data_IF_863447646727
#
_entry.id   IF_863447646727
#
_cell.length_a   1.000
_cell.length_b   1.000
_cell.length_c   1.000
_cell.angle_alpha   90.00
_cell.angle_beta   90.00
_cell.angle_gamma   90.00
#
_symmetry.space_group_name_H-M   'P 1'
#
loop_
_entity.id
_entity.type
_entity.pdbx_description
1 polymer ?
#
# COMPACT_ATOMS: atom_id res chain seq x y z
N UNK A 1 -11.49 -7.02 25.61
CA UNK A 1 -9.86 -6.24 25.11
C UNK A 1 -10.25 -4.58 26.06
N UNK A 2 -9.35 -4.33 26.73
CA UNK A 2 -9.36 -2.48 27.02
C UNK A 2 -8.01 -2.31 26.87
N UNK A 3 -8.04 -1.07 26.20
CA UNK A 3 -6.80 -0.46 25.39
C UNK A 3 -7.05 0.82 25.64
N UNK A 4 -5.87 2.38 25.86
CA UNK A 4 -6.13 3.21 25.13
C UNK A 4 -4.52 4.03 24.36
N UNK A 5 -5.09 4.43 23.62
CA UNK A 5 -4.22 4.86 22.69
C UNK A 5 -4.81 6.41 22.29
N UNK A 6 -3.67 6.77 21.70
CA UNK A 6 -3.93 8.44 20.57
C UNK A 6 -4.21 8.48 19.89
N UNK A 7 -5.15 8.80 19.51
CA UNK A 7 -5.98 9.60 18.58
C UNK A 7 -4.87 10.29 17.17
N UNK A 8 -3.43 10.49 17.50
CA UNK A 8 -2.65 11.20 16.42
C UNK A 8 -2.11 9.86 15.87
N UNK A 9 -1.96 8.64 16.62
CA UNK A 9 -1.32 7.24 16.40
C UNK A 9 -2.71 6.66 15.47
N UNK A 10 -3.28 6.71 15.73
CA UNK A 10 -4.76 5.76 15.41
C UNK A 10 -5.66 6.29 14.30
N UNK A 11 -5.73 7.48 14.33
CA UNK A 11 -6.36 7.97 12.95
C UNK A 11 -6.02 7.60 11.80
N UNK A 12 -3.96 8.32 11.45
CA UNK A 12 -3.93 8.02 10.44
C UNK A 12 -3.43 6.69 10.25
N UNK A 13 -3.21 5.92 10.60
CA UNK A 13 -3.59 4.32 10.00
C UNK A 13 -4.44 3.78 9.78
N UNK A 14 -6.08 4.39 10.37
CA UNK A 14 -7.42 3.91 10.08
C UNK A 14 -7.54 4.30 8.47
N UNK A 15 -7.08 6.18 8.61
CA UNK A 15 -7.21 6.69 7.33
C UNK A 15 -6.48 6.19 6.34
N UNK A 16 -5.32 6.04 5.84
CA UNK A 16 -4.32 4.91 5.33
C UNK A 16 -5.44 3.28 4.63
N UNK A 17 -5.53 2.93 5.44
CA UNK A 17 -5.93 1.21 5.11
C UNK A 17 -7.74 1.47 4.65
N UNK A 18 -8.72 2.59 4.57
CA UNK A 18 -9.48 2.65 4.28
C UNK A 18 -9.62 2.24 2.70
N UNK A 19 -8.46 2.80 1.97
CA UNK A 19 -8.30 2.05 0.25
C UNK A 19 -8.15 0.75 0.33
N UNK A 20 -8.05 -0.28 0.82
CA UNK A 20 -7.89 -1.36 1.52
C UNK A 20 -9.25 -2.35 2.15
N UNK A 21 -10.00 -1.45 2.97
CA UNK A 21 -11.52 -2.50 3.28
C UNK A 21 -12.31 -1.86 2.80
N UNK A 22 -11.93 -0.67 1.39
CA UNK A 22 -13.22 -0.04 1.25
C UNK A 22 -13.43 -1.07 -1.02
N UNK A 23 -12.41 -1.79 -0.79
CA UNK A 23 -12.68 -2.75 -1.73
C UNK A 23 -13.73 -3.44 -2.13
N UNK A 24 -14.67 -3.38 -2.87
CA UNK A 24 -15.75 -4.88 -3.12
C UNK A 24 -15.28 -6.21 -2.84
N UNK A 25 -15.37 -6.52 -1.95
CA UNK A 25 -14.90 -8.19 -2.34
C UNK A 25 -16.10 -9.07 -2.01
N UNK A 26 -16.12 -10.45 -2.30
CA UNK A 26 -17.30 -11.25 -1.78
C UNK A 26 -17.30 -11.51 0.25
N UNK A 27 -16.26 -11.05 0.57
CA UNK A 27 -15.77 -11.19 1.84
C UNK A 27 -16.19 -10.58 2.95
N UNK A 28 -17.25 -10.41 3.39
CA UNK A 28 -17.83 -8.99 4.20
C UNK A 28 -16.46 -9.04 5.14
N UNK A 29 -16.14 -9.86 5.84
CA UNK A 29 -15.30 -9.17 7.00
C UNK A 29 -13.55 -8.58 6.26
N UNK A 30 -13.57 -8.44 5.16
CA UNK A 30 -12.39 -7.75 5.01
C UNK A 30 -12.78 -6.24 4.79
N UNK A 31 -14.22 -5.66 5.06
CA UNK A 31 -14.67 -4.22 5.23
C UNK A 31 -14.28 -3.86 6.62
N UNK A 32 -13.40 -4.61 7.74
CA UNK A 32 -12.85 -4.39 8.85
C UNK A 32 -11.45 -4.58 8.99
N UNK A 33 -11.47 -3.83 10.11
CA UNK A 33 -9.51 -3.93 10.25
C UNK A 33 -9.65 -5.02 11.36
N UNK A 34 -8.38 -6.01 11.69
CA UNK A 34 -8.53 -6.69 13.06
C UNK A 34 -7.18 -5.87 13.93
N UNK A 35 -8.15 -5.62 15.19
CA UNK A 35 -7.01 -5.64 16.01
C UNK A 35 -6.43 -5.97 17.04
N UNK A 36 -5.50 -6.13 17.23
CA UNK A 36 -4.76 -7.10 18.12
C UNK A 36 -4.35 -6.86 19.42
N UNK A 37 -4.43 -6.69 20.57
CA UNK A 37 -3.20 -6.13 21.69
C UNK A 37 -2.40 -7.11 22.62
N UNK A 38 -1.53 -6.61 22.66
CA UNK A 38 -0.73 -7.20 23.68
C UNK A 38 0.02 -6.15 24.81
N UNK A 39 0.80 -6.55 25.43
CA UNK A 39 1.38 -5.89 26.59
C UNK A 39 2.19 -4.53 26.48
N UNK A 40 2.17 -4.37 25.03
CA UNK A 40 3.42 -3.27 24.28
C UNK A 40 1.98 -2.42 23.61
N UNK A 41 1.47 -2.84 23.21
CA UNK A 41 0.42 -2.06 22.18
C UNK A 41 -0.63 -2.64 21.27
N UNK A 42 -1.24 -2.10 20.33
CA UNK A 42 -2.25 -2.23 19.37
C UNK A 42 -1.23 -2.71 17.76
N UNK A 43 -1.84 -3.92 17.45
CA UNK A 43 -1.52 -4.42 16.32
C UNK A 43 -2.78 -4.11 15.58
N UNK A 44 -2.73 -2.78 14.19
CA UNK A 44 -3.92 -2.80 13.24
C UNK A 44 -3.44 -3.36 11.82
N UNK A 45 -4.33 -4.64 11.44
CA UNK A 45 -3.99 -5.75 9.83
C UNK A 45 -5.21 -5.19 9.31
N UNK A 46 -5.25 -4.79 8.11
CA UNK A 46 -6.30 -4.98 6.96
C UNK A 46 -5.96 -5.79 5.96
N UNK A 47 -6.92 -6.54 5.16
CA UNK A 47 -6.50 -7.02 3.64
C UNK A 47 -7.90 -7.40 3.02
N UNK A 48 -7.57 -7.19 1.50
CA UNK A 48 -8.76 -7.26 0.53
C UNK A 48 -7.84 -9.27 -0.17
N UNK A 49 -7.07 -9.69 1.08
CA UNK A 49 -6.86 -11.24 -0.17
C UNK A 49 -5.47 -10.90 -0.81
N UNK A 50 -5.51 -9.84 -1.53
CA UNK A 50 -4.63 -9.65 -2.36
C UNK A 50 -3.10 -8.70 -2.06
N UNK A 51 -3.73 -7.44 -1.39
CA UNK A 51 -2.48 -6.71 -0.21
C UNK A 51 -3.09 -7.01 1.11
N UNK A 52 -2.15 -7.01 1.79
CA UNK A 52 -2.01 -6.94 3.42
C UNK A 52 -1.49 -5.87 3.67
N UNK A 53 -1.97 -5.19 4.80
CA UNK A 53 -1.34 -3.93 5.93
C UNK A 53 -1.04 -4.54 7.18
N UNK A 54 -0.20 -4.63 8.02
CA UNK A 54 0.05 -4.75 9.15
C UNK A 54 0.97 -3.55 9.92
N UNK A 55 0.37 -2.96 10.84
CA UNK A 55 0.91 -1.62 11.61
C UNK A 55 1.04 -1.77 13.19
N UNK A 56 2.20 -1.78 13.66
CA UNK A 56 2.01 -1.65 15.24
C UNK A 56 2.19 -0.56 15.81
N UNK A 57 1.09 -0.04 16.84
CA UNK A 57 0.67 1.55 17.59
C UNK A 57 1.07 1.33 18.75
N UNK A 58 2.12 1.87 19.87
CA UNK A 58 1.89 1.99 21.45
C UNK A 58 1.02 2.60 22.10
N UNK A 59 0.45 1.68 23.07
CA UNK A 59 -0.98 1.74 23.64
C UNK A 59 -0.90 1.65 25.08
N UNK A 60 -1.43 1.80 25.90
CA UNK A 60 -1.92 1.49 27.23
C UNK A 60 -2.91 0.70 27.67
N UNK A 61 -2.72 -1.04 27.50
CA UNK A 61 -3.11 -2.26 27.39
C UNK A 61 -3.40 -2.64 29.06
N UNK A 62 -4.97 -2.87 29.15
CA UNK A 62 -5.24 -2.90 30.20
C UNK A 62 -6.12 -4.38 30.42
N UNK A 63 -6.35 -4.82 28.97
CA UNK A 63 -6.64 -6.58 29.06
C UNK A 63 -6.16 -6.53 27.72
N UNK A 64 -5.75 -7.34 27.22
CA UNK A 64 -5.58 -7.82 26.13
C UNK A 64 -6.55 -8.62 25.24
N UNK A 65 -6.56 -8.63 24.12
CA UNK A 65 -7.52 -9.34 22.99
C UNK A 65 -7.42 -9.30 21.79
N UNK A 66 -8.66 -9.36 20.87
CA UNK A 66 -8.36 -9.36 19.65
C UNK A 66 -9.84 -9.63 18.58
N UNK A 67 -10.19 -8.35 17.80
CA UNK A 67 -11.24 -7.89 17.30
C UNK A 67 -11.13 -7.63 15.80
N UNK A 68 -12.21 -7.66 15.41
CA UNK A 68 -12.53 -7.11 14.02
C UNK A 68 -13.52 -6.04 14.18
N UNK A 69 -13.29 -4.99 13.63
CA UNK A 69 -14.21 -3.84 13.91
C UNK A 69 -14.29 -3.18 12.54
N UNK A 70 -15.21 -2.66 11.72
CA UNK A 70 -15.99 -1.63 10.43
C UNK A 70 -14.79 -0.99 10.16
N UNK A 71 -13.97 -0.99 9.69
CA UNK A 71 -12.79 0.28 9.57
C UNK A 71 -13.38 1.42 9.41
N UNK A 72 -14.19 1.88 8.44
CA UNK A 72 -14.91 3.19 8.21
C UNK A 72 -15.88 3.31 9.29
N UNK A 73 -16.61 2.94 10.10
CA UNK A 73 -17.10 3.28 10.80
C UNK A 73 -16.20 3.88 12.08
N UNK A 74 -15.32 2.91 12.59
CA UNK A 74 -14.67 2.85 13.53
C UNK A 74 -13.81 4.43 13.20
N UNK A 75 -12.77 4.37 11.32
CA UNK A 75 -12.35 5.97 10.81
C UNK A 75 -13.03 7.05 11.60
N UNK A 76 -14.22 7.32 11.17
CA UNK A 76 -15.26 7.75 10.98
C UNK A 76 -15.83 8.11 12.91
N UNK A 77 -15.83 7.55 13.86
CA UNK A 77 -15.68 7.54 15.36
C UNK A 77 -14.35 8.46 15.50
N UNK A 78 -13.51 7.57 15.68
CA UNK A 78 -11.77 7.82 15.84
C UNK A 78 -11.56 9.69 15.51
N UNK A 79 -12.18 9.82 14.33
CA UNK A 79 -11.91 11.06 13.37
C UNK A 79 -12.59 11.95 13.91
N UNK A 80 -14.08 12.20 14.44
CA UNK A 80 -14.68 12.98 15.31
C UNK A 80 -14.66 12.77 16.74
N UNK A 81 -14.07 11.75 17.28
CA UNK A 81 -13.49 11.80 18.77
C UNK A 81 -13.42 13.12 19.41
N UNK A 82 -13.80 13.75 20.61
CA UNK A 82 -13.54 15.00 20.77
C UNK A 82 -12.05 14.86 21.74
N UNK A 83 -11.25 14.42 22.21
CA UNK A 83 -10.35 13.72 22.52
C UNK A 83 -8.87 13.64 22.04
N UNK A 84 -8.00 13.75 22.94
CA UNK A 84 -6.77 12.58 22.58
C UNK A 84 -6.47 11.29 22.36
N UNK A 85 -6.99 11.36 23.64
CA UNK A 85 -7.02 9.74 24.22
C UNK A 85 -8.52 8.73 23.71
N UNK A 86 -8.20 7.78 22.95
CA UNK A 86 -9.33 7.43 22.40
C UNK A 86 -9.28 5.65 23.32
N UNK A 87 -9.83 5.43 24.31
CA UNK A 87 -10.76 4.64 25.14
C UNK A 87 -11.03 3.37 24.03
N UNK A 88 -10.81 2.24 24.21
CA UNK A 88 -11.51 1.09 23.75
C UNK A 88 -11.88 0.10 25.15
N UNK A 89 -12.91 -0.43 24.86
CA UNK A 89 -13.17 -1.63 25.68
C UNK A 89 -14.15 -2.86 25.59
N UNK A 90 -13.77 -3.47 25.01
CA UNK A 90 -14.75 -4.79 24.33
C UNK A 90 -15.68 -5.51 25.84
N UNK A 91 -16.58 -5.43 25.45
CA UNK A 91 -17.26 -6.46 26.42
C UNK A 91 -18.47 -7.31 25.78
N UNK A 92 -19.21 -7.76 26.50
CA UNK A 92 -19.78 -9.00 26.12
C UNK A 92 -20.41 -9.14 24.44
N UNK A 93 -20.43 -10.05 23.97
CA UNK A 93 -21.20 -10.56 22.43
C UNK A 93 -20.45 -9.66 21.41
N UNK A 94 -19.09 -9.41 21.42
CA UNK A 94 -18.05 -8.68 20.62
C UNK A 94 -18.68 -6.94 20.82
N UNK A 95 -19.23 -6.55 21.66
CA UNK A 95 -19.59 -4.97 21.92
C UNK A 95 -18.12 -4.23 22.01
N UNK A 96 -18.02 -3.02 21.28
CA UNK A 96 -16.84 -2.39 21.13
C UNK A 96 -17.60 -1.07 21.95
N UNK A 97 -17.24 -0.87 23.41
CA UNK A 97 -17.48 0.75 23.72
C UNK A 97 -16.45 1.55 23.20
N UNK A 98 -16.46 2.81 22.61
CA UNK A 98 -15.26 3.23 22.32
C UNK A 98 -15.42 5.15 23.12
N UNK A 99 -14.75 4.85 23.77
CA UNK A 99 -15.22 6.79 24.81
C UNK A 99 -15.20 6.55 26.15
N UNK A 100 -15.81 7.62 26.91
CA UNK A 100 -15.35 7.87 27.97
C UNK A 100 -17.02 8.49 28.74
N UNK A 101 -17.15 9.42 30.07
CA UNK A 101 -18.33 9.50 30.40
C UNK A 101 -18.92 10.64 29.79
N UNK A 102 -18.05 11.30 28.88
CA UNK A 102 -18.97 12.21 28.05
C UNK A 102 -19.36 12.08 26.38
N UNK A 103 -18.61 11.02 25.90
CA UNK A 103 -18.91 10.81 24.51
C UNK A 103 -18.51 8.87 24.37
N UNK A 104 -19.36 8.78 24.39
CA UNK A 104 -19.40 7.33 24.15
C UNK A 104 -20.37 6.39 22.75
N UNK A 105 -19.73 5.86 21.92
CA UNK A 105 -20.33 4.94 21.12
C UNK A 105 -20.00 3.53 21.26
N UNK A 106 -20.89 3.18 20.58
CA UNK A 106 -21.37 1.31 20.80
C UNK A 106 -20.86 0.34 19.27
N UNK A 107 -20.24 0.21 19.20
CA UNK A 107 -20.33 -0.58 17.72
C UNK A 107 -20.18 -2.32 17.78
N UNK A 108 -20.53 -2.83 17.28
CA UNK A 108 -20.42 -4.05 17.33
C UNK A 108 -19.43 -4.66 16.58
N UNK A 109 -18.54 -5.46 17.28
CA UNK A 109 -17.27 -5.97 16.28
C UNK A 109 -17.93 -7.51 15.77
N UNK A 110 -16.64 -7.98 14.85
CA UNK A 110 -17.27 -9.48 14.46
C UNK A 110 -15.44 -10.52 14.61
N UNK A 111 -15.99 -11.61 14.79
CA UNK A 111 -15.00 -12.55 15.18
C UNK A 111 -13.88 -12.59 14.44
N UNK A 112 -12.72 -12.45 14.83
CA UNK A 112 -11.14 -12.65 14.44
C UNK A 112 -11.02 -13.84 14.22
N UNK A 113 -11.56 -15.06 14.00
CA UNK A 113 -11.43 -16.18 13.32
C UNK A 113 -11.86 -15.96 11.86
N UNK A 114 -12.76 -14.96 11.87
CA UNK A 114 -12.98 -15.22 10.49
C UNK A 114 -12.15 -14.13 9.39
N UNK A 115 -11.48 -13.31 10.42
CA UNK A 115 -10.52 -12.63 9.66
C UNK A 115 -9.30 -13.16 8.83
N UNK A 116 -9.14 -12.96 7.82
CA UNK A 116 -7.99 -13.81 6.86
C UNK A 116 -6.62 -13.66 7.26
N UNK A 117 -5.79 -14.59 7.27
CA UNK A 117 -4.29 -14.39 7.57
C UNK A 117 -3.32 -14.01 6.64
N UNK A 118 -2.93 -12.74 6.94
CA UNK A 118 -1.86 -12.29 6.21
C UNK A 118 -0.70 -12.97 6.62
N UNK A 119 0.14 -13.26 5.26
CA UNK A 119 1.08 -14.07 5.19
C UNK A 119 2.21 -12.95 6.11
N UNK A 120 2.79 -13.89 7.32
CA UNK A 120 4.59 -13.73 7.36
C UNK A 120 5.41 -14.07 6.77
N UNK A 121 6.40 -13.15 6.42
CA UNK A 121 7.36 -13.44 5.44
C UNK A 121 8.76 -13.16 6.25
N UNK A 122 9.37 -13.93 6.97
CA UNK A 122 10.52 -13.64 7.37
C UNK A 122 11.97 -13.70 6.67
N UNK A 123 12.67 -13.38 7.02
CA UNK A 123 14.64 -13.09 6.36
C UNK A 123 14.46 -12.68 4.69
N UNK A 124 13.71 -11.40 4.54
CA UNK A 124 13.57 -10.72 3.35
C UNK A 124 14.38 -9.75 3.13
N UNK A 125 15.14 -9.81 1.91
CA UNK A 125 15.99 -9.25 1.64
C UNK A 125 15.75 -7.87 1.27
N UNK A 126 16.34 -7.00 2.27
CA UNK A 126 15.57 -5.54 1.55
C UNK A 126 16.38 -4.67 1.08
N UNK A 127 16.37 -3.60 0.15
CA UNK A 127 16.94 -2.75 -0.09
C UNK A 127 16.13 -0.99 -0.07
N UNK A 128 16.59 0.07 0.27
CA UNK A 128 16.09 0.72 0.59
C UNK A 128 15.87 2.06 -1.00
N UNK A 129 14.78 2.82 -0.90
CA UNK A 129 14.61 3.98 -1.84
C UNK A 129 13.60 4.61 -0.55
N UNK A 130 14.25 6.57 -1.14
CA UNK A 130 13.65 7.18 -0.71
C UNK A 130 11.65 7.45 -0.75
N UNK A 131 11.12 7.40 0.20
CA UNK A 131 9.67 7.53 0.09
C UNK A 131 9.17 8.63 -0.93
N UNK A 132 9.54 9.66 -1.30
CA UNK A 132 9.45 10.21 -2.21
C UNK A 132 9.62 10.51 -4.01
N UNK A 133 10.80 9.55 -3.65
CA UNK A 133 11.30 8.88 -5.00
C UNK A 133 9.62 7.54 -5.62
N UNK A 134 9.92 6.65 -4.29
CA UNK A 134 9.37 5.30 -4.46
C UNK A 134 7.90 5.70 -5.31
N UNK A 135 7.21 6.66 -4.16
CA UNK A 135 5.91 7.26 -4.65
C UNK A 135 5.68 8.41 -6.20
N UNK A 136 6.38 8.48 -6.24
CA UNK A 136 6.95 9.26 -7.74
C UNK A 136 7.42 7.71 -9.01
N UNK A 137 7.67 7.09 -8.57
CA UNK A 137 8.08 6.17 -9.56
C UNK A 137 6.61 4.71 -9.75
N UNK A 138 5.53 4.94 -8.38
CA UNK A 138 4.62 4.34 -8.43
C UNK A 138 3.50 5.02 -9.01
N UNK A 139 3.66 6.69 -8.82
CA UNK A 139 2.81 7.48 -9.67
C UNK A 139 2.71 7.39 -11.30
N UNK A 140 3.80 7.21 -11.60
CA UNK A 140 4.25 7.41 -13.14
C UNK A 140 3.91 5.92 -14.05
N UNK A 141 3.58 5.09 -12.69
CA UNK A 141 3.64 3.68 -13.68
C UNK A 141 2.10 3.39 -13.41
N UNK A 142 1.31 3.75 -12.25
CA UNK A 142 0.05 3.00 -12.45
C UNK A 142 -1.06 4.28 -13.04
N UNK A 143 -0.18 5.06 -13.38
CA UNK A 143 -0.95 6.45 -14.71
C UNK A 143 -1.10 5.36 -15.68
N UNK A 144 -0.66 4.66 -16.43
CA UNK A 144 -1.02 3.98 -17.46
C UNK A 144 -1.84 2.50 -17.29
N UNK A 145 -3.26 2.79 -17.56
CA UNK A 145 -4.24 2.31 -17.14
C UNK A 145 -5.22 1.53 -18.73
N UNK A 146 -5.37 0.00 -18.63
CA UNK A 146 -5.88 -0.41 -19.18
C UNK A 146 -7.56 -0.27 -19.29
N UNK A 147 -8.71 -0.91 -19.83
CA UNK A 147 -9.96 -0.81 -19.76
C UNK A 147 -10.15 -1.16 -18.17
N UNK A 148 -11.26 -1.05 -17.80
CA UNK A 148 -11.63 -1.18 -16.63
C UNK A 148 -11.90 -3.00 -16.12
N UNK A 149 -12.38 -3.69 -17.17
CA UNK A 149 -12.66 -5.07 -17.32
C UNK A 149 -11.59 -6.10 -17.64
N UNK A 150 -10.00 -4.92 -17.67
CA UNK A 150 -8.71 -6.10 -18.28
C UNK A 150 -8.58 -6.97 -17.30
N UNK A 151 -7.75 -7.98 -17.70
CA UNK A 151 -7.70 -9.22 -16.82
C UNK A 151 -6.17 -9.48 -17.26
N UNK A 152 -5.35 -8.86 -17.80
CA UNK A 152 -4.34 -9.57 -18.53
C UNK A 152 -3.05 -8.99 -17.31
N UNK A 153 -1.92 -9.72 -16.84
CA UNK A 153 -1.14 -9.47 -16.21
C UNK A 153 -0.34 -7.81 -16.20
N UNK A 154 -0.28 -8.12 -17.66
CA UNK A 154 0.70 -6.97 -18.09
C UNK A 154 -0.13 -5.78 -18.20
N UNK A 155 -1.57 -5.43 -18.35
CA UNK A 155 -2.11 -4.41 -18.43
C UNK A 155 -2.71 -4.23 -16.67
N UNK A 156 -2.68 -4.92 -15.95
CA UNK A 156 -3.31 -4.44 -14.75
C UNK A 156 -1.61 -4.63 -13.13
N UNK A 157 -0.78 -4.86 -14.01
CA UNK A 157 0.07 -4.77 -13.44
C UNK A 157 1.49 -4.03 -13.97
N UNK A 158 2.25 -3.96 -12.81
CA UNK A 158 3.77 -2.76 -13.28
C UNK A 158 4.70 -4.03 -13.34
N UNK A 159 5.55 -4.07 -14.10
CA UNK A 159 7.07 -4.90 -14.00
C UNK A 159 7.80 -4.44 -13.01
N UNK A 160 8.46 -5.23 -12.33
CA UNK A 160 9.55 -4.72 -11.43
C UNK A 160 10.92 -5.33 -11.69
N UNK A 161 12.13 -4.42 -12.34
CA UNK A 161 13.22 -4.97 -12.36
C UNK A 161 14.25 -4.54 -11.89
N UNK A 162 15.33 -5.91 -11.52
CA UNK A 162 16.46 -5.19 -10.62
C UNK A 162 17.86 -5.55 -11.73
N UNK A 163 18.08 -4.85 -12.18
CA UNK A 163 19.12 -4.85 -13.34
C UNK A 163 20.60 -4.01 -12.59
N UNK A 164 21.54 -5.36 -12.93
CA UNK A 164 22.80 -4.90 -12.31
C UNK A 164 23.95 -4.43 -14.05
N UNK A 165 23.90 -3.24 -13.97
CA UNK A 165 25.02 -2.39 -14.87
C UNK A 165 26.41 -2.37 -14.40
N UNK A 166 27.31 -2.37 -15.46
CA UNK A 166 28.79 -2.35 -15.35
C UNK A 166 29.38 -1.57 -13.98
N UNK A 167 28.52 -0.36 -14.01
CA UNK A 167 29.03 0.72 -13.46
C UNK A 167 27.88 1.35 -12.40
N UNK A 168 26.36 1.03 -12.33
CA UNK A 168 25.45 1.06 -11.62
C UNK A 168 24.23 -0.17 -11.53
N UNK A 169 23.34 0.16 -10.62
CA UNK A 169 22.29 -0.45 -10.58
C UNK A 169 21.01 0.02 -10.79
N UNK A 170 19.73 -0.87 -11.04
CA UNK A 170 18.72 -0.41 -11.55
C UNK A 170 17.82 -1.00 -10.70
N UNK A 171 16.77 -0.24 -10.30
CA UNK A 171 15.30 -0.80 -9.80
C UNK A 171 14.36 -0.13 -10.96
N UNK A 172 13.72 -0.54 -11.60
CA UNK A 172 12.63 0.05 -12.69
C UNK A 172 11.32 -0.82 -12.68
N UNK A 173 10.58 0.27 -12.90
CA UNK A 173 9.02 -0.06 -13.22
C UNK A 173 8.94 0.72 -14.25
N UNK A 174 8.01 -0.69 -15.08
CA UNK A 174 7.77 -0.90 -16.89
C UNK A 174 5.83 -1.14 -16.45
N UNK A 175 5.48 -0.31 -17.40
CA UNK A 175 3.78 -0.36 -17.40
C UNK A 175 3.16 -0.15 -18.74
N UNK A 176 2.36 -1.02 -19.21
CA UNK A 176 1.94 -0.44 -20.58
C UNK A 176 0.23 -0.84 -20.46
N UNK A 177 -0.63 0.08 -21.38
CA UNK A 177 -2.10 -0.45 -21.80
C UNK A 177 -1.86 -0.98 -23.44
N UNK A 178 -1.06 -1.75 -23.51
CA UNK A 178 -0.55 -2.24 -25.17
C UNK A 178 -0.89 -0.62 -26.38
N UNK A 179 -1.42 0.67 -25.88
CA UNK A 179 -1.16 1.48 -26.88
C UNK A 179 -0.03 2.70 -26.66
N UNK A 180 0.38 2.57 -25.14
CA UNK A 180 0.95 3.56 -23.91
C UNK A 180 1.98 2.62 -23.41
N UNK A 181 3.33 3.04 -23.26
CA UNK A 181 4.60 2.41 -22.48
C UNK A 181 4.97 3.76 -21.55
N UNK A 182 5.14 3.29 -20.28
CA UNK A 182 5.69 4.02 -19.19
C UNK A 182 6.87 3.18 -18.48
N UNK A 183 8.26 4.09 -18.43
CA UNK A 183 9.41 3.36 -17.63
C UNK A 183 9.87 4.32 -17.34
N UNK A 184 9.97 3.90 -16.12
CA UNK A 184 11.15 4.69 -14.59
C UNK A 184 12.38 4.11 -13.93
N UNK A 185 13.24 4.96 -14.06
CA UNK A 185 14.12 4.12 -13.27
C UNK A 185 15.03 4.44 -12.42
N UNK A 186 14.95 4.18 -11.28
CA UNK A 186 15.88 4.38 -9.82
C UNK A 186 17.41 3.78 -10.27
N UNK A 187 18.20 5.02 -10.12
CA UNK A 187 19.75 4.63 -10.19
C UNK A 187 20.65 4.09 -8.67
N UNK A 188 20.79 3.42 -8.42
CA UNK A 188 21.91 3.12 -8.00
C UNK A 188 23.39 3.02 -7.79
N UNK A 189 24.24 3.43 -6.94
CA UNK A 189 25.49 3.22 -6.81
C UNK A 189 25.99 1.90 -7.05
N UNK A 190 26.89 1.31 -7.71
CA UNK A 190 27.62 -0.06 -7.47
C UNK A 190 27.35 -0.97 -6.45
N UNK A 191 27.88 -0.19 -5.41
CA UNK A 191 28.12 -1.00 -4.46
C UNK A 191 26.85 -0.96 -3.36
N UNK A 192 25.93 -0.04 -3.85
CA UNK A 192 24.39 -0.21 -3.22
C UNK A 192 24.07 -1.33 -3.02
N UNK A 193 23.71 -1.74 -1.81
CA UNK A 193 22.71 -2.99 -1.52
C UNK A 193 21.45 -2.45 -2.35
N UNK A 194 21.33 -3.66 -3.69
CA UNK A 194 20.11 -3.89 -4.59
C UNK A 194 20.57 -5.69 -4.80
N UNK A 195 19.52 -6.20 -4.10
CA UNK A 195 19.68 -7.70 -4.44
C UNK A 195 19.18 -7.89 -5.73
N UNK A 196 19.94 -8.99 -6.25
CA UNK A 196 19.70 -9.92 -7.42
C UNK A 196 18.38 -10.33 -7.68
N UNK A 197 17.54 -10.64 -8.59
CA UNK A 197 16.46 -11.55 -8.30
C UNK A 197 15.62 -11.61 -9.60
N UNK A 198 14.76 -12.28 -9.47
CA UNK A 198 13.36 -12.19 -10.95
C UNK A 198 12.76 -10.82 -11.05
N UNK A 199 12.36 -10.72 -12.20
CA UNK A 199 11.81 -9.70 -12.77
C UNK A 199 10.39 -10.06 -11.65
N UNK A 200 9.48 -8.92 -11.52
CA UNK A 200 8.31 -9.75 -10.58
C UNK A 200 7.28 -8.43 -11.60
N UNK A 201 5.61 -9.30 -11.71
CA UNK A 201 4.34 -8.66 -12.08
C UNK A 201 3.99 -7.92 -10.69
N UNK A 202 3.48 -6.73 -10.36
CA UNK A 202 2.99 -6.34 -9.14
C UNK A 202 1.93 -5.48 -9.67
N UNK A 203 0.42 -5.96 -8.62
CA UNK A 203 -0.55 -5.34 -8.91
C UNK A 203 -0.71 -3.77 -9.06
N UNK A 204 -1.07 -3.33 -10.07
CA UNK A 204 -1.54 -1.82 -9.65
C UNK A 204 -1.99 -1.30 -8.76
N UNK A 205 -3.31 -1.73 -8.20
CA UNK A 205 -3.80 -1.91 -7.37
C UNK A 205 -3.37 -1.80 -6.01
N UNK A 206 -2.56 -2.61 -5.56
CA UNK A 206 -1.48 -2.85 -4.34
C UNK A 206 -0.50 -1.66 -4.27
N UNK A 207 -0.21 -1.08 -5.79
CA UNK A 207 1.40 -0.22 -5.67
C UNK A 207 0.53 1.41 -5.07
N UNK A 208 -1.12 1.55 -5.65
CA UNK A 208 -1.53 2.68 -5.23
C UNK A 208 -1.83 2.72 -3.59
N UNK A 209 -2.29 1.56 -3.35
CA UNK A 209 -2.13 1.43 -1.29
C UNK A 209 -0.61 1.91 -1.16
N UNK A 210 0.11 1.04 -1.31
CA UNK A 210 2.06 1.53 -1.12
C UNK A 210 2.17 3.58 -1.42
N UNK A 211 1.67 4.11 -2.16
CA UNK A 211 1.66 5.40 -2.60
C UNK A 211 0.94 6.06 -1.34
N UNK A 212 -0.20 5.50 -0.41
CA UNK A 212 -0.33 6.38 0.52
C UNK A 212 0.09 6.25 1.95
N UNK A 213 0.94 5.24 1.86
CA UNK A 213 1.92 4.78 3.07
C UNK A 213 3.37 6.03 2.80
N UNK A 214 3.08 6.00 1.46
CA UNK A 214 4.72 6.65 1.64
C UNK A 214 4.74 8.44 1.61
N UNK A 215 3.42 8.92 2.47
CA UNK A 215 3.87 10.28 2.40
C UNK A 215 4.73 10.97 3.77
N UNK A 216 5.24 10.52 4.45
CA UNK A 216 6.37 10.85 5.22
C UNK A 216 7.90 10.59 4.47
N UNK A 217 8.84 11.81 4.81
CA UNK A 217 9.91 11.31 4.55
C UNK A 217 11.10 10.33 5.04
N UNK A 218 12.28 10.16 4.56
CA UNK A 218 13.07 9.18 5.02
C UNK A 218 12.93 7.59 3.67
N UNK A 219 13.63 6.69 4.17
CA UNK A 219 13.86 5.84 2.98
C UNK A 219 12.05 4.04 3.49
N UNK A 220 11.95 3.79 2.69
CA UNK A 220 11.17 2.73 2.48
C UNK A 220 11.75 1.72 2.15
N UNK A 221 11.82 0.75 2.83
CA UNK A 221 12.40 -0.82 2.54
C UNK A 221 11.50 -1.59 1.96
N UNK A 222 12.52 -1.96 0.83
CA UNK A 222 11.29 -3.14 -0.74
C UNK A 222 12.16 -4.43 -0.67
N UNK A 223 11.42 -5.52 -0.82
CA UNK A 223 11.49 -6.90 -0.72
C UNK A 223 10.85 -7.23 -1.30
N UNK A 224 11.25 -8.59 -2.27
CA UNK A 224 10.87 -9.27 -2.64
C UNK A 224 10.89 -10.77 -2.03
N UNK A 225 10.22 -11.51 -1.89
CA UNK A 225 10.13 -12.91 -1.26
C UNK A 225 8.97 -14.04 -1.57
N UNK A 226 8.72 -15.35 -1.94
CA UNK A 226 7.91 -15.60 -1.39
C UNK A 226 6.57 -15.56 -2.20
N UNK A 227 6.56 -15.14 -3.42
CA UNK A 227 5.37 -14.61 -4.47
C UNK A 227 4.84 -13.19 -3.90
N UNK A 228 5.66 -12.27 -2.96
CA UNK A 228 5.36 -11.36 -2.30
C UNK A 228 6.02 -10.29 -2.71
N UNK A 229 5.49 -8.95 -2.97
CA UNK A 229 6.52 -7.43 -3.18
C UNK A 229 5.98 -6.94 -1.88
N UNK A 230 7.01 -6.89 -0.75
CA UNK A 230 6.96 -6.08 0.76
C UNK A 230 7.67 -5.02 1.10
N UNK A 231 6.83 -3.83 1.30
CA UNK A 231 6.96 -2.42 1.63
C UNK A 231 7.01 -2.30 2.80
N UNK A 232 8.13 -2.20 3.60
CA UNK A 232 8.11 -1.45 5.21
C UNK A 232 8.62 -0.24 5.23
N UNK A 233 7.86 0.56 6.11
CA UNK A 233 8.25 1.65 6.52
C UNK A 233 7.98 2.31 7.66
N UNK A 234 8.97 2.43 8.26
CA UNK A 234 8.81 2.49 10.53
C UNK A 234 8.40 1.43 10.41
N UNK A 235 6.95 1.50 11.56
CA UNK A 235 6.14 0.38 12.07
C UNK A 235 5.09 -0.06 11.55
N UNK A 236 4.76 0.16 10.34
CA UNK A 236 4.17 -0.31 9.01
C UNK A 236 4.45 -1.06 8.21
N UNK A 237 4.18 -2.36 7.43
CA UNK A 237 4.26 -3.46 6.57
C UNK A 237 3.00 -3.31 5.61
N UNK A 238 3.42 -3.29 4.29
CA UNK A 238 2.20 -3.70 3.30
C UNK A 238 3.21 -4.94 2.87
N UNK A 239 2.32 -5.90 2.43
CA UNK A 239 2.44 -7.53 1.46
C UNK A 239 1.55 -7.81 0.47
N UNK A 240 2.01 -7.23 -1.07
CA UNK A 240 1.34 -7.84 -2.28
C UNK A 240 1.46 -8.82 -2.75
N UNK A 241 0.77 -9.51 -2.69
CA UNK A 241 0.74 -10.68 -3.77
C UNK A 241 1.07 -10.73 -5.40
N UNK A 242 2.30 -11.37 -5.58
CA UNK A 242 2.43 -11.10 -7.31
C UNK A 242 1.83 -11.56 -8.33
N UNK A 243 1.54 -11.31 -9.25
CA UNK A 243 0.45 -11.65 -10.22
C UNK A 243 1.86 -12.65 -11.12
N UNK A 244 0.74 -13.86 -11.70
CA UNK A 244 1.48 -14.45 -12.85
C UNK A 244 1.58 -14.42 -13.56
N UNK A 245 2.94 -14.54 -14.78
CA UNK A 245 2.32 -14.59 -16.29
C UNK A 245 3.52 -13.26 -16.71
N UNK A 246 4.03 -13.21 -17.65
CA UNK A 246 4.81 -12.59 -18.74
C UNK A 246 4.61 -11.58 -18.94
N UNK A 247 5.96 -10.22 -18.87
CA UNK A 247 5.56 -8.68 -19.31
C UNK A 247 5.87 -9.41 -21.22
N UNK A 248 5.27 -8.35 -21.92
CA UNK A 248 6.09 -8.76 -23.19
C UNK A 248 7.03 -7.21 -23.52
N UNK A 249 7.70 -8.19 -24.03
CA UNK A 249 9.72 -7.25 -24.77
C UNK A 249 8.97 -6.19 -25.14
N UNK A 250 9.55 -5.17 -24.55
CA UNK A 250 9.51 -3.64 -24.79
C UNK A 250 10.91 -3.36 -25.45
N UNK A 251 11.76 -3.16 -25.69
CA UNK A 251 13.34 -2.72 -25.73
C UNK A 251 13.27 -2.09 -27.11
N UNK A 252 12.32 -2.88 -27.96
CA UNK A 252 12.68 -2.18 -29.27
C UNK A 252 11.56 -1.50 -29.66
N UNK A 253 10.83 -1.13 -28.95
CA UNK A 253 9.64 -0.36 -29.11
C UNK A 253 9.92 1.27 -28.45
N UNK A 254 11.07 1.49 -27.56
CA UNK A 254 11.42 2.55 -26.94
C UNK A 254 12.78 3.13 -28.04
N UNK A 255 13.92 2.53 -28.44
CA UNK A 255 14.56 3.04 -29.40
C UNK A 255 13.94 2.85 -30.96
N UNK A 256 13.76 4.20 -31.39
CA UNK A 256 13.76 4.48 -32.65
C UNK A 256 14.17 5.32 -33.33
N UNK A 257 14.74 5.02 -34.32
CA UNK A 257 15.75 5.57 -35.55
C UNK A 257 15.15 6.36 -36.34
N UNK A 258 15.50 7.74 -36.39
CA UNK A 258 15.03 8.66 -37.48
C UNK A 258 13.47 9.61 -36.95
N UNK A 259 13.28 9.68 -35.52
CA UNK A 259 12.60 10.67 -35.13
C UNK A 259 12.95 11.99 -34.92
N UNK A 260 11.62 12.91 -35.45
CA UNK A 260 12.27 14.27 -35.17
C UNK A 260 12.31 14.72 -33.85
N UNK A 261 12.82 15.38 -33.71
CA UNK A 261 13.22 16.60 -31.85
C UNK A 261 12.53 17.76 -31.95
N UNK A 262 11.10 18.02 -31.66
CA UNK A 262 10.32 18.91 -31.35
C UNK A 262 10.48 19.68 -29.96
N UNK A 263 11.34 20.44 -30.04
CA UNK A 263 11.30 21.74 -28.16
C UNK A 263 10.64 21.84 -28.30
N UNK A 264 9.14 21.89 -27.04
CA UNK A 264 8.06 22.59 -26.84
C UNK A 264 7.86 22.84 -25.00
N UNK A 265 7.75 24.07 -24.76
CA UNK A 265 7.08 24.39 -23.56
C UNK A 265 5.84 23.17 -23.01
N UNK A 266 6.13 22.39 -21.81
CA UNK A 266 5.54 21.42 -21.18
C UNK A 266 3.87 22.40 -20.47
N UNK A 267 3.91 23.30 -20.33
CA UNK A 267 2.76 23.89 -19.93
C UNK A 267 1.92 24.98 -20.76
N UNK A 268 2.31 25.33 -21.59
CA UNK A 268 1.69 25.84 -22.48
C UNK A 268 1.18 24.94 -23.21
N UNK A 269 1.90 23.73 -23.85
CA UNK A 269 1.33 22.26 -24.43
C UNK A 269 0.18 21.95 -23.66
N UNK A 270 0.28 21.68 -22.40
CA UNK A 270 -0.74 20.71 -21.89
C UNK A 270 -2.07 21.79 -21.63
N UNK A 271 -1.72 23.03 -21.61
CA UNK A 271 -3.25 24.06 -21.73
C UNK A 271 -3.75 23.98 -22.96
N UNK A 272 -2.80 23.86 -23.73
CA UNK A 272 -3.48 23.65 -26.11
C UNK A 272 -4.46 22.60 -25.60
N UNK A 273 -3.96 21.33 -25.14
CA UNK A 273 -4.37 20.17 -25.52
C UNK A 273 -5.81 20.21 -24.34
N UNK A 274 -5.91 20.82 -23.49
CA UNK A 274 -7.24 20.90 -22.57
C UNK A 274 -7.81 21.99 -22.58
N UNK A 275 -7.54 23.37 -23.55
CA UNK A 275 -8.50 24.09 -23.94
C UNK A 275 -9.34 23.50 -25.17
N UNK A 276 -8.71 22.80 -25.92
CA UNK A 276 -9.20 22.28 -26.92
C UNK A 276 -10.53 21.06 -26.47
N UNK A 277 -11.49 21.12 -26.29
CA UNK A 277 -12.50 19.85 -26.03
C UNK A 277 -12.77 19.06 -27.25
N UNK A 278 -12.71 17.93 -27.73
CA UNK A 278 -12.88 16.86 -28.61
C UNK A 278 -14.04 16.64 -28.18
#
# INVERSE_FOLDING_TARGET
MKVTIKKSDLLPVLSKVQGLTGRRTNLAITTNVLVKTDKTGISVSATDLETGFEGFYEAKVEAEGIIAINARKFYEIVRDFPSEDIFFNEVENHWIEIGNQKVEYHIVGLNPDDFPEIPKIEAVEFFEVESMVLAKMIEKSVIISGATDDKRAHIVGVFAERIEEKTNKIFRFVSTDGSRLSKVDHLFDKDSNLPSGENAMIPKKGLVEVSKFLDSEGPAKIGFKDNNFIVQKERETLIIRLLEGDFPEYGDIIVKKGGNSIPLDRHLFSMMLNACPY
#
